data_IF_301565967031
#
_entry.id   IF_301565967031
#
_cell.length_a   1.000
_cell.length_b   1.000
_cell.length_c   1.000
_cell.angle_alpha   90.00
_cell.angle_beta   90.00
_cell.angle_gamma   90.00
#
_symmetry.space_group_name_H-M   'P 1'
#
loop_
_entity.id
_entity.type
_entity.pdbx_description
1 polymer ?
#
# COMPACT_ATOMS: atom_id res chain seq x y z
N UNK A 1 -52.87 43.11 4.60
CA UNK A 1 -51.51 43.32 4.30
C UNK A 1 -50.95 42.70 5.52
N UNK A 2 -50.72 42.69 6.59
CA UNK A 2 -49.61 42.95 7.53
C UNK A 2 -49.58 41.48 7.64
N UNK A 3 -50.54 40.85 7.74
CA UNK A 3 -50.73 39.22 8.12
C UNK A 3 -49.97 38.67 6.79
N UNK A 4 -50.20 39.09 5.68
CA UNK A 4 -49.46 38.40 4.76
C UNK A 4 -48.02 38.51 4.55
N UNK A 5 -47.63 39.97 4.96
CA UNK A 5 -45.76 39.92 5.09
C UNK A 5 -45.28 39.31 6.04
N UNK A 6 -45.68 38.58 7.21
CA UNK A 6 -45.71 38.13 8.60
C UNK A 6 -45.43 36.81 7.77
N UNK A 7 -46.52 36.10 7.42
CA UNK A 7 -46.53 34.58 6.56
C UNK A 7 -45.26 34.41 5.76
N UNK A 8 -45.23 35.55 4.62
CA UNK A 8 -43.85 35.21 3.65
C UNK A 8 -42.49 35.14 4.61
N UNK A 9 -42.52 36.27 5.62
CA UNK A 9 -41.21 36.15 6.38
C UNK A 9 -40.93 34.99 7.08
N UNK A 10 -41.89 34.64 7.83
CA UNK A 10 -41.71 32.92 8.06
C UNK A 10 -41.70 31.91 7.50
N UNK A 11 -42.39 32.28 6.14
CA UNK A 11 -41.69 31.09 4.84
C UNK A 11 -40.71 30.74 4.82
N UNK A 12 -39.87 32.06 4.78
CA UNK A 12 -38.94 32.11 3.99
C UNK A 12 -37.82 32.19 5.32
N UNK A 13 -38.17 32.53 6.24
CA UNK A 13 -37.32 31.84 7.74
C UNK A 13 -36.97 30.36 7.52
N UNK A 14 -38.17 29.16 7.37
CA UNK A 14 -38.39 27.94 7.41
C UNK A 14 -37.21 27.42 6.37
N UNK A 15 -37.53 28.17 5.31
CA UNK A 15 -36.66 27.06 3.80
C UNK A 15 -34.91 27.37 3.99
N UNK A 16 -34.76 28.22 5.02
CA UNK A 16 -32.82 28.60 5.30
C UNK A 16 -32.74 27.37 6.07
N UNK A 17 -33.53 27.37 6.62
CA UNK A 17 -33.12 26.09 7.98
C UNK A 17 -33.37 24.57 7.03
N UNK A 18 -33.63 24.53 6.07
CA UNK A 18 -33.47 22.85 5.49
C UNK A 18 -32.18 23.25 4.32
N UNK A 19 -31.37 23.89 4.23
CA UNK A 19 -30.21 24.09 4.00
C UNK A 19 -28.89 23.45 4.54
N UNK A 20 -28.83 21.60 4.89
CA UNK A 20 -28.11 21.55 5.54
C UNK A 20 -27.03 20.69 4.24
N UNK A 21 -26.31 21.79 4.43
CA UNK A 21 -25.15 21.04 3.25
C UNK A 21 -24.80 20.15 3.53
N UNK A 22 -25.02 18.59 2.05
CA UNK A 22 -24.50 17.43 2.73
C UNK A 22 -23.28 18.01 1.37
N UNK A 23 -21.89 17.82 2.19
CA UNK A 23 -20.29 17.32 1.51
C UNK A 23 -20.16 16.07 0.87
N UNK A 24 -20.07 15.88 0.37
CA UNK A 24 -19.68 14.06 -0.74
C UNK A 24 -17.90 14.77 -0.82
N UNK A 25 -17.68 14.00 -0.09
CA UNK A 25 -16.40 13.81 -0.24
C UNK A 25 -15.69 12.43 -1.05
N UNK A 26 -14.89 12.58 -2.31
CA UNK A 26 -14.93 11.05 -2.58
C UNK A 26 -13.74 10.84 -2.20
N UNK A 27 -13.47 9.94 -1.25
CA UNK A 27 -12.09 9.03 -0.84
C UNK A 27 -12.00 8.04 -1.74
N UNK A 28 -10.79 8.39 -2.43
CA UNK A 28 -9.43 7.78 -3.38
C UNK A 28 -9.68 6.55 -2.74
N UNK A 29 -9.96 5.38 -3.22
CA UNK A 29 -8.85 3.94 -2.94
C UNK A 29 -7.45 4.19 -3.05
N UNK A 30 -6.73 3.72 -1.71
CA UNK A 30 -5.27 3.97 -1.35
C UNK A 30 -4.63 2.65 -2.68
N UNK A 31 -3.80 3.47 -4.02
CA UNK A 31 -3.59 2.38 -4.67
C UNK A 31 -2.27 0.98 -4.40
N UNK A 32 -2.45 0.35 -4.12
CA UNK A 32 -1.36 -0.80 -3.84
C UNK A 32 0.33 -0.55 -3.93
N UNK A 33 1.09 -0.64 -2.76
CA UNK A 33 2.27 -0.53 -2.90
C UNK A 33 3.37 -1.41 -2.93
N UNK A 34 4.53 -1.54 -3.60
CA UNK A 34 5.42 -2.42 -3.49
C UNK A 34 6.71 -2.56 -3.44
N UNK A 35 7.58 -3.55 -2.56
CA UNK A 35 8.59 -3.80 -2.64
C UNK A 35 9.37 -4.69 -3.66
N UNK A 36 10.07 -3.95 -4.04
CA UNK A 36 10.83 -5.26 -5.61
C UNK A 36 12.13 -5.56 -4.75
N UNK A 37 11.93 -6.48 -4.92
CA UNK A 37 13.55 -7.34 -4.55
C UNK A 37 14.28 -7.88 -5.53
N UNK A 38 15.52 -7.12 -5.58
CA UNK A 38 16.39 -7.53 -6.90
C UNK A 38 18.00 -8.38 -6.45
N UNK A 39 18.69 -7.76 -7.26
CA UNK A 39 20.09 -8.31 -7.19
C UNK A 39 20.16 -9.93 -6.67
N UNK A 40 21.14 -10.63 -5.59
CA UNK A 40 21.23 -12.22 -5.57
C UNK A 40 20.35 -12.57 -4.37
N UNK A 41 18.86 -12.83 -4.99
CA UNK A 41 17.44 -13.47 -4.12
C UNK A 41 17.61 -15.42 -4.00
N UNK A 42 19.22 -15.83 -4.30
CA UNK A 42 19.25 -17.19 -4.09
C UNK A 42 19.72 -17.51 -2.61
N UNK A 43 18.74 -18.59 -1.98
CA UNK A 43 18.75 -18.73 -0.79
C UNK A 43 17.83 -17.52 0.32
N UNK A 44 17.78 -16.47 0.05
CA UNK A 44 16.86 -15.58 0.16
C UNK A 44 15.70 -15.47 1.06
N UNK A 45 15.40 -15.19 2.36
CA UNK A 45 14.47 -14.83 3.15
C UNK A 45 14.32 -13.22 3.51
N UNK A 46 12.69 -13.09 3.24
CA UNK A 46 12.92 -11.88 3.87
C UNK A 46 11.23 -11.62 4.98
N UNK A 47 11.70 -11.25 6.21
CA UNK A 47 10.32 -10.38 7.31
C UNK A 47 9.88 -9.10 6.53
N UNK A 48 9.03 -8.82 6.76
CA UNK A 48 7.72 -7.46 6.96
C UNK A 48 7.22 -7.58 8.16
N UNK A 49 7.61 -6.57 8.67
CA UNK A 49 6.73 -5.76 9.91
C UNK A 49 6.70 -7.11 10.96
N UNK A 50 7.98 -7.55 11.69
CA UNK A 50 8.00 -9.21 12.12
C UNK A 50 6.84 -10.02 11.68
N UNK A 51 6.15 -10.08 10.65
CA UNK A 51 5.20 -11.19 9.58
C UNK A 51 5.76 -12.61 9.51
N UNK A 52 5.13 -13.31 9.16
CA UNK A 52 5.50 -14.56 8.56
C UNK A 52 6.81 -14.44 7.29
N UNK A 53 7.40 -14.78 7.65
CA UNK A 53 9.25 -15.26 6.67
C UNK A 53 8.71 -15.99 5.74
N UNK A 54 9.03 -15.08 4.08
CA UNK A 54 8.66 -15.85 2.85
C UNK A 54 9.93 -15.44 2.33
N UNK A 55 10.09 -16.80 1.19
CA UNK A 55 11.10 -16.88 0.18
C UNK A 55 11.29 -15.70 -0.86
N UNK A 56 11.94 -15.21 -1.01
CA UNK A 56 12.34 -14.03 -1.73
C UNK A 56 13.26 -14.90 -3.37
N UNK A 57 13.68 -16.13 -3.02
CA UNK A 57 14.33 -17.05 -4.03
C UNK A 57 13.39 -17.03 -5.85
N UNK A 58 14.10 -15.79 -6.91
CA UNK A 58 13.69 -15.97 -8.07
C UNK A 58 13.90 -17.09 -9.01
N UNK A 59 14.54 -18.56 -8.08
CA UNK A 59 14.55 -19.43 -8.54
C UNK A 59 13.47 -20.41 -8.90
N UNK A 60 13.23 -21.11 -9.83
CA UNK A 60 12.35 -22.40 -9.97
C UNK A 60 13.30 -23.65 -10.23
N UNK A 61 12.85 -24.86 -10.26
CA UNK A 61 13.14 -26.01 -10.41
C UNK A 61 12.33 -26.11 -12.31
N UNK A 62 13.04 -26.11 -13.31
CA UNK A 62 12.25 -26.33 -14.66
C UNK A 62 12.07 -28.06 -14.45
N UNK A 63 11.65 -27.83 -15.94
CA UNK A 63 10.52 -29.70 -15.74
C UNK A 63 12.00 -30.95 -15.95
N UNK A 64 13.15 -30.24 -16.39
CA UNK A 64 14.36 -31.16 -16.69
C UNK A 64 15.34 -31.06 -15.08
N UNK A 65 14.62 -30.30 -14.52
CA UNK A 65 15.52 -30.70 -12.93
C UNK A 65 16.73 -29.17 -12.94
N UNK A 66 16.28 -28.29 -14.15
CA UNK A 66 17.49 -27.00 -14.14
C UNK A 66 16.86 -25.90 -13.13
N UNK A 67 18.07 -25.72 -12.55
CA UNK A 67 17.82 -24.28 -11.47
C UNK A 67 17.69 -22.96 -12.30
N UNK A 68 16.61 -22.73 -12.54
CA UNK A 68 15.93 -21.00 -13.84
C UNK A 68 15.91 -20.09 -12.51
N UNK A 69 16.50 -19.04 -13.18
CA UNK A 69 16.33 -17.44 -12.73
C UNK A 69 14.66 -17.04 -13.23
N UNK A 70 14.05 -16.84 -12.65
CA UNK A 70 11.99 -16.31 -13.07
C UNK A 70 13.17 -14.73 -13.82
N UNK A 71 12.85 -14.81 -14.99
CA UNK A 71 12.98 -13.09 -16.07
C UNK A 71 11.61 -12.31 -15.18
N UNK A 72 11.49 -11.35 -14.46
CA UNK A 72 10.81 -10.10 -14.12
C UNK A 72 11.15 -9.96 -12.63
N UNK A 73 10.68 -9.22 -12.12
CA UNK A 73 10.07 -8.00 -10.80
C UNK A 73 9.20 -8.83 -10.07
N UNK A 74 10.01 -9.65 -8.61
CA UNK A 74 9.44 -9.84 -7.49
C UNK A 74 8.84 -9.02 -6.38
N UNK A 75 7.54 -8.70 -7.05
CA UNK A 75 6.79 -7.90 -6.09
C UNK A 75 6.02 -8.28 -5.16
N UNK A 76 6.43 -7.53 -3.74
CA UNK A 76 5.73 -7.94 -2.65
C UNK A 76 5.16 -7.03 -2.46
N UNK A 77 3.31 -7.07 -2.18
CA UNK A 77 2.64 -5.87 -1.80
C UNK A 77 2.39 -5.89 -0.32
N UNK A 78 2.59 -4.43 -0.40
CA UNK A 78 2.29 -3.52 0.94
C UNK A 78 1.53 -2.63 0.95
N UNK A 79 0.68 -2.59 2.43
CA UNK A 79 0.28 -1.19 2.74
C UNK A 79 1.22 -0.04 2.48
N UNK A 80 0.44 1.49 1.78
CA UNK A 80 1.43 2.24 2.11
C UNK A 80 1.87 2.65 3.61
N UNK A 81 2.63 2.90 3.58
CA UNK A 81 3.44 3.79 5.25
C UNK A 81 4.96 2.94 5.67
N UNK A 82 5.22 3.44 6.70
CA UNK A 82 6.33 2.72 7.23
C UNK A 82 6.93 1.26 7.60
N UNK A 83 7.78 0.69 7.39
CA UNK A 83 7.88 -0.89 7.36
C UNK A 83 9.15 -1.47 7.88
N UNK A 84 9.36 -1.93 8.72
CA UNK A 84 10.64 -2.63 9.03
C UNK A 84 10.58 -3.68 8.44
N UNK A 85 12.12 -4.09 7.84
CA UNK A 85 12.11 -4.98 6.57
C UNK A 85 13.46 -5.86 7.17
N UNK A 86 13.81 -6.74 7.52
CA UNK A 86 14.60 -7.83 7.87
C UNK A 86 15.14 -8.99 6.47
N UNK A 87 15.93 -8.69 6.22
CA UNK A 87 16.66 -10.14 4.77
C UNK A 87 17.57 -10.88 5.13
N UNK A 88 17.48 -11.96 5.11
CA UNK A 88 18.58 -13.12 5.44
C UNK A 88 18.78 -14.22 4.29
N UNK A 89 20.18 -14.27 4.09
CA UNK A 89 20.47 -14.96 2.81
C UNK A 89 21.30 -16.31 3.77
N UNK A 90 20.86 -17.23 3.48
CA UNK A 90 21.38 -18.54 3.72
C UNK A 90 21.53 -18.29 5.39
N UNK A 91 20.95 -17.81 5.94
CA UNK A 91 20.62 -17.57 7.37
C UNK A 91 21.09 -16.38 7.98
N UNK A 92 21.96 -15.69 7.18
CA UNK A 92 22.84 -14.42 8.04
C UNK A 92 21.46 -13.12 7.53
N UNK A 93 21.92 -12.13 8.23
CA UNK A 93 20.88 -10.81 8.16
C UNK A 93 22.09 -10.09 7.51
N UNK A 94 21.58 -9.99 5.84
CA UNK A 94 22.19 -9.21 5.03
C UNK A 94 21.51 -7.72 4.90
N UNK A 95 20.61 -7.61 5.18
CA UNK A 95 19.57 -6.68 5.34
C UNK A 95 18.95 -6.25 6.66
N UNK A 96 18.84 -4.96 7.60
CA UNK A 96 17.67 -4.60 8.48
C UNK A 96 17.66 -3.23 7.95
N UNK A 97 16.55 -2.17 7.80
CA UNK A 97 16.32 -1.29 7.65
C UNK A 97 14.92 -0.69 7.71
N UNK A 98 14.33 0.22 8.16
CA UNK A 98 12.57 0.70 8.03
C UNK A 98 12.86 1.39 6.62
N UNK A 99 11.75 1.33 5.97
CA UNK A 99 11.72 1.76 4.56
C UNK A 99 10.21 2.34 4.68
N UNK A 100 10.10 3.69 4.05
CA UNK A 100 8.57 4.57 3.79
C UNK A 100 8.33 4.21 2.35
N UNK A 101 7.10 3.97 2.30
CA UNK A 101 6.22 3.51 0.89
C UNK A 101 5.31 4.55 0.61
N UNK A 102 5.44 4.92 -0.44
CA UNK A 102 4.11 6.16 -0.51
C UNK A 102 3.37 5.17 -0.87
N UNK A 103 1.65 6.37 -1.53
CA UNK A 103 0.76 5.75 -1.99
C UNK A 103 1.03 5.08 -3.46
N UNK A 104 0.66 3.91 -3.83
CA UNK A 104 1.10 3.36 -5.15
C UNK A 104 2.38 3.74 -5.66
N UNK A 105 3.36 3.36 -4.86
CA UNK A 105 4.80 3.59 -4.97
C UNK A 105 5.42 2.29 -5.08
N UNK A 106 6.46 1.53 -5.91
CA UNK A 106 7.27 0.68 -5.67
C UNK A 106 8.52 1.16 -5.34
N UNK A 107 9.46 0.26 -4.00
CA UNK A 107 10.63 0.38 -3.49
C UNK A 107 11.66 -0.93 -4.14
N UNK A 108 12.82 -0.55 -4.69
CA UNK A 108 13.13 -1.24 -4.96
C UNK A 108 14.38 -1.72 -3.79
N UNK A 109 14.79 -3.00 -3.28
CA UNK A 109 15.37 -3.79 -2.24
C UNK A 109 16.58 -4.67 -2.74
N UNK A 110 17.68 -4.00 -3.31
CA UNK A 110 18.45 -4.74 -3.97
C UNK A 110 19.20 -5.68 -2.54
N UNK A 111 19.45 -6.98 -2.68
CA UNK A 111 20.18 -8.10 -2.26
C UNK A 111 21.49 -7.96 -2.18
N UNK A 112 22.26 -7.81 -1.41
CA UNK A 112 23.59 -7.84 -1.68
C UNK A 112 24.32 -9.22 -2.19
#
# INVERSE_FOLDING_TARGET
>A
MRKLIIFSLVFATFLILVSCGHREGVSQPDNPSYIWFSGNTDGTVAIIDGNESFKVDLTYINSEGEKVKRDGKTLYEVKPGKHEILVKRNGEVVIHRVLIINPGATKELRVP
#
